data_IF_001884997472
#
_entry.id   IF_001884997472
#
_cell.length_a   1.000
_cell.length_b   1.000
_cell.length_c   1.000
_cell.angle_alpha   90.00
_cell.angle_beta   90.00
_cell.angle_gamma   90.00
#
_symmetry.space_group_name_H-M   'P 1'
#
loop_
_entity.id
_entity.type
_entity.pdbx_description
1 polymer ?
#
# COMPACT_ATOMS: atom_id res chain seq x y z
N UNK A 1 14.22 15.86 -5.36
CA UNK A 1 13.26 15.38 -5.84
C UNK A 1 13.33 13.90 -5.49
N UNK A 2 12.55 13.01 -5.52
CA UNK A 2 12.49 11.80 -4.65
C UNK A 2 13.17 11.01 -6.34
N UNK A 3 13.97 9.75 -6.11
CA UNK A 3 14.33 8.95 -7.61
C UNK A 3 13.38 8.51 -7.78
N UNK A 4 11.97 7.37 -6.98
CA UNK A 4 11.39 6.92 -7.40
C UNK A 4 10.04 7.97 -8.15
N UNK A 5 10.16 8.87 -7.99
CA UNK A 5 9.26 9.70 -9.27
C UNK A 5 10.02 9.68 -10.46
N UNK A 6 11.38 10.22 -10.51
CA UNK A 6 11.89 10.04 -11.99
C UNK A 6 11.89 8.48 -12.71
N UNK A 7 11.97 7.32 -11.79
CA UNK A 7 11.77 5.99 -12.09
C UNK A 7 10.55 6.11 -12.95
N UNK A 8 9.19 6.47 -12.27
CA UNK A 8 7.61 6.32 -12.85
C UNK A 8 7.82 7.43 -14.02
N UNK A 9 8.48 7.90 -14.24
CA UNK A 9 8.64 8.94 -15.36
C UNK A 9 9.29 8.20 -16.57
N UNK A 10 10.00 7.67 -16.48
CA UNK A 10 11.27 7.23 -17.38
C UNK A 10 10.49 6.20 -17.39
N UNK A 11 9.67 4.95 -17.03
CA UNK A 11 8.49 4.12 -17.13
C UNK A 11 7.33 4.58 -18.42
N UNK A 12 7.05 5.26 -17.69
CA UNK A 12 5.81 6.17 -18.14
C UNK A 12 6.29 6.90 -20.06
N UNK A 13 7.28 7.56 -20.25
CA UNK A 13 7.49 7.72 -21.39
C UNK A 13 8.33 6.71 -22.47
N UNK A 14 8.75 5.62 -21.53
CA UNK A 14 9.44 4.61 -22.24
C UNK A 14 7.82 3.63 -22.73
N UNK A 15 7.14 3.37 -22.46
CA UNK A 15 5.87 2.84 -22.77
C UNK A 15 5.21 3.70 -23.19
N UNK A 16 4.94 5.12 -23.60
CA UNK A 16 4.84 5.90 -24.52
C UNK A 16 5.49 5.82 -25.45
N UNK A 17 6.38 5.11 -25.80
CA UNK A 17 7.40 5.20 -27.03
C UNK A 17 8.41 5.97 -27.17
N UNK A 18 8.55 6.65 -25.96
CA UNK A 18 9.93 7.71 -26.64
C UNK A 18 11.31 7.13 -26.73
N UNK A 19 12.04 7.44 -27.08
CA UNK A 19 13.66 7.05 -26.99
C UNK A 19 14.38 7.38 -25.82
N UNK A 20 14.92 6.80 -25.81
CA UNK A 20 16.25 6.84 -24.19
C UNK A 20 16.83 8.74 -24.35
N UNK A 21 17.56 8.78 -25.72
CA UNK A 21 17.82 10.37 -25.84
C UNK A 21 16.81 11.31 -25.13
N UNK A 22 15.59 10.93 -25.75
CA UNK A 22 14.43 11.89 -25.44
C UNK A 22 14.01 11.56 -23.97
N UNK A 23 13.63 10.55 -23.21
CA UNK A 23 13.39 10.21 -21.87
C UNK A 23 14.61 11.30 -21.21
N UNK A 24 15.72 10.96 -21.42
CA UNK A 24 16.77 11.85 -20.13
C UNK A 24 16.40 13.22 -20.51
N UNK A 25 16.26 14.20 -21.89
CA UNK A 25 15.78 15.09 -21.93
C UNK A 25 14.59 15.60 -21.23
N UNK A 26 13.59 14.83 -21.16
CA UNK A 26 12.09 15.15 -20.14
C UNK A 26 12.62 15.41 -18.82
N UNK A 27 13.02 13.82 -18.13
CA UNK A 27 13.79 14.38 -16.85
C UNK A 27 14.33 15.34 -16.40
N UNK A 28 15.24 15.85 -17.18
CA UNK A 28 16.55 16.92 -17.05
C UNK A 28 15.35 17.93 -16.68
N UNK A 29 14.33 18.28 -17.69
CA UNK A 29 13.61 19.60 -17.83
C UNK A 29 12.44 19.60 -16.95
N UNK A 30 12.26 18.17 -16.29
CA UNK A 30 11.18 17.70 -15.06
C UNK A 30 11.75 18.44 -13.63
N UNK A 31 13.22 17.82 -13.53
CA UNK A 31 14.26 18.04 -12.40
C UNK A 31 14.18 19.75 -12.92
N UNK A 32 14.49 20.47 -13.71
CA UNK A 32 14.30 22.07 -13.89
C UNK A 32 13.42 22.69 -13.45
N UNK A 33 11.97 22.23 -14.17
CA UNK A 33 10.63 22.49 -13.27
C UNK A 33 10.23 22.30 -12.22
N UNK A 34 10.89 21.41 -11.46
CA UNK A 34 10.90 21.46 -10.40
C UNK A 34 11.51 22.38 -9.02
N UNK A 35 12.82 22.34 -9.36
CA UNK A 35 14.20 23.20 -8.68
C UNK A 35 14.48 23.87 -9.98
N UNK A 36 14.45 25.24 -10.09
CA UNK A 36 15.18 25.96 -11.35
C UNK A 36 16.81 26.30 -10.81
N UNK A 37 16.94 25.79 -9.71
CA UNK A 37 18.65 26.25 -9.31
C UNK A 37 19.14 24.46 -9.09
N UNK A 38 18.36 23.47 -9.50
CA UNK A 38 18.68 22.21 -9.39
C UNK A 38 20.06 21.80 -10.67
N UNK A 39 21.70 21.32 -9.99
CA UNK A 39 22.36 21.02 -10.98
C UNK A 39 22.24 19.93 -11.47
N UNK A 40 21.62 20.16 -13.36
CA UNK A 40 21.54 18.88 -13.64
C UNK A 40 22.34 17.47 -13.71
N UNK A 41 24.29 18.11 -13.64
CA UNK A 41 24.80 16.70 -14.24
C UNK A 41 24.93 16.35 -12.81
N UNK A 42 24.26 16.72 -11.44
CA UNK A 42 24.76 15.86 -10.55
C UNK A 42 23.44 14.66 -10.62
N UNK A 43 22.63 14.59 -11.43
CA UNK A 43 21.42 13.86 -11.57
C UNK A 43 21.63 12.98 -12.77
N UNK A 44 23.01 13.23 -13.49
CA UNK A 44 23.08 12.48 -14.80
C UNK A 44 23.00 11.09 -14.69
N UNK A 45 24.16 10.74 -13.69
CA UNK A 45 23.87 8.75 -13.85
C UNK A 45 23.05 8.33 -12.78
N UNK A 46 21.63 8.83 -12.13
CA UNK A 46 20.61 8.79 -11.56
C UNK A 46 19.49 8.59 -12.74
N UNK A 47 19.39 9.65 -14.06
CA UNK A 47 18.62 9.46 -14.98
C UNK A 47 19.08 8.15 -16.18
N UNK A 48 20.54 8.03 -16.03
CA UNK A 48 20.92 6.92 -16.44
C UNK A 48 20.29 5.61 -16.22
N UNK A 49 20.33 5.59 -15.24
CA UNK A 49 20.00 4.22 -14.19
C UNK A 49 18.35 4.26 -14.10
N UNK A 50 17.40 5.06 -14.13
CA UNK A 50 16.25 5.00 -14.49
C UNK A 50 15.53 4.75 -15.76
N UNK A 51 16.42 5.43 -16.78
CA UNK A 51 16.32 5.32 -18.19
C UNK A 51 16.25 3.89 -18.32
N UNK A 52 17.31 3.25 -18.18
CA UNK A 52 17.86 1.97 -18.07
C UNK A 52 16.99 0.98 -17.59
N UNK A 53 16.63 1.02 -16.29
CA UNK A 53 15.74 0.50 -15.65
C UNK A 53 14.55 0.44 -16.55
N UNK A 54 13.54 1.82 -16.92
CA UNK A 54 12.47 1.97 -17.72
C UNK A 54 12.49 0.54 -18.58
N UNK A 55 13.25 0.18 -19.49
CA UNK A 55 13.20 -0.83 -20.52
C UNK A 55 13.60 -1.96 -19.64
N UNK A 56 13.61 -2.15 -18.67
CA UNK A 56 13.57 -3.49 -17.90
C UNK A 56 12.39 -4.05 -17.02
N UNK A 57 11.88 -2.94 -16.46
CA UNK A 57 10.74 -2.93 -16.10
C UNK A 57 9.81 -2.38 -16.50
N UNK A 58 8.75 -2.81 -17.35
CA UNK A 58 7.74 -2.29 -18.05
C UNK A 58 6.79 -1.27 -16.46
N UNK A 59 5.93 -0.20 -17.67
CA UNK A 59 4.49 0.29 -16.48
C UNK A 59 3.77 -1.03 -16.63
N UNK A 60 2.84 -1.26 -15.33
CA UNK A 60 1.97 -1.85 -15.60
C UNK A 60 0.72 -1.36 -15.17
N UNK A 61 -0.06 -0.98 -15.85
CA UNK A 61 -1.88 -0.35 -15.64
C UNK A 61 -2.06 -1.52 -14.83
N UNK A 62 -2.56 -1.19 -13.53
CA UNK A 62 -3.47 -2.17 -13.18
C UNK A 62 -4.24 -0.71 -12.10
N UNK A 63 -5.61 -1.45 -12.59
CA UNK A 63 -6.53 -0.64 -12.28
C UNK A 63 -7.53 -0.96 -10.83
N UNK A 64 -6.96 -2.03 -10.64
CA UNK A 64 -7.45 -2.67 -9.33
C UNK A 64 -7.43 -3.99 -8.68
N UNK A 65 -7.10 -4.36 -7.76
CA UNK A 65 -7.05 -5.34 -6.80
C UNK A 65 -7.82 -6.33 -6.77
N UNK A 66 -8.85 -7.16 -6.49
CA UNK A 66 -10.07 -8.29 -6.35
C UNK A 66 -10.01 -8.70 -4.88
N UNK A 67 -10.27 -8.43 -4.32
CA UNK A 67 -10.82 -8.99 -2.51
C UNK A 67 -11.76 -10.15 -2.92
N UNK A 68 -11.69 -11.65 -2.78
CA UNK A 68 -12.90 -12.31 -2.23
C UNK A 68 -13.23 -12.48 -1.36
N UNK A 69 -14.29 -13.21 -1.25
CA UNK A 69 -15.61 -13.24 -0.14
C UNK A 69 -14.84 -14.02 0.76
N UNK A 70 -14.26 -15.36 0.38
CA UNK A 70 -13.54 -16.37 1.35
C UNK A 70 -12.08 -15.29 2.13
N UNK A 71 -11.25 -14.20 1.45
CA UNK A 71 -10.38 -13.46 2.23
C UNK A 71 -11.01 -12.47 2.94
N UNK A 72 -12.13 -12.07 2.77
CA UNK A 72 -12.79 -10.93 3.67
C UNK A 72 -13.23 -11.78 4.86
N UNK A 73 -14.15 -12.74 4.64
CA UNK A 73 -14.25 -13.86 5.99
C UNK A 73 -13.43 -14.19 6.80
N UNK A 74 -12.11 -14.41 6.19
CA UNK A 74 -10.94 -14.91 6.98
C UNK A 74 -10.53 -13.67 7.85
N UNK A 75 -10.35 -12.34 7.71
CA UNK A 75 -9.78 -11.17 8.07
C UNK A 75 -11.09 -10.99 9.31
N UNK A 76 -12.21 -11.42 8.85
CA UNK A 76 -12.99 -11.29 9.37
C UNK A 76 -13.17 -12.02 11.11
N UNK A 77 -12.82 -13.19 10.72
CA UNK A 77 -12.76 -14.25 11.58
C UNK A 77 -11.41 -13.80 12.70
N UNK A 78 -10.63 -13.26 12.37
CA UNK A 78 -9.59 -13.00 13.43
C UNK A 78 -10.33 -11.90 14.26
N UNK A 79 -11.22 -11.17 13.90
CA UNK A 79 -12.18 -10.60 14.67
C UNK A 79 -12.41 -11.28 16.19
N UNK A 80 -12.95 -12.13 15.85
CA UNK A 80 -13.26 -13.55 16.84
C UNK A 80 -12.80 -14.67 17.57
N UNK A 81 -10.94 -14.84 17.27
CA UNK A 81 -10.64 -15.60 17.80
C UNK A 81 -9.44 -15.14 18.74
N UNK A 82 -8.82 -16.00 19.82
CA UNK A 82 -8.16 -15.64 20.67
C UNK A 82 -6.85 -15.88 20.28
N UNK A 83 -5.88 -14.96 20.14
CA UNK A 83 -4.83 -14.64 19.48
C UNK A 83 -3.45 -14.91 20.77
N UNK A 84 -2.74 -16.09 20.82
CA UNK A 84 -2.22 -16.57 22.12
C UNK A 84 -1.56 -14.93 22.83
N UNK A 85 -0.34 -14.21 21.99
CA UNK A 85 0.35 -13.49 22.81
C UNK A 85 -0.07 -12.12 22.81
N UNK A 86 -1.02 -11.83 22.13
CA UNK A 86 -1.87 -10.24 22.50
C UNK A 86 -2.92 -10.47 23.10
N UNK A 87 -3.71 -11.41 23.89
CA UNK A 87 -4.31 -11.99 24.62
C UNK A 87 -3.97 -11.95 26.00
N UNK A 88 -2.80 -11.42 25.96
CA UNK A 88 -2.06 -11.65 27.77
C UNK A 88 -2.02 -10.07 28.44
N UNK A 89 -2.99 -9.13 27.66
CA UNK A 89 -3.25 -8.15 28.41
C UNK A 89 -4.86 -7.96 28.75
N UNK A 90 -5.21 -6.68 29.45
CA UNK A 90 -6.29 -6.16 30.12
C UNK A 90 -7.56 -6.25 29.20
N UNK A 91 -8.51 -6.94 29.77
CA UNK A 91 -10.05 -7.20 28.63
C UNK A 91 -10.62 -5.69 27.94
N UNK A 92 -9.93 -4.64 28.57
CA UNK A 92 -10.11 -3.41 27.84
C UNK A 92 -8.98 -3.14 26.10
N UNK A 93 -8.07 -3.99 26.25
CA UNK A 93 -7.69 -3.69 25.12
C UNK A 93 -7.91 -4.89 23.89
N UNK A 94 -8.59 -5.46 24.29
CA UNK A 94 -9.00 -6.86 23.63
C UNK A 94 -9.55 -6.60 22.13
N UNK A 95 -11.12 -5.59 22.37
CA UNK A 95 -11.67 -5.33 21.26
C UNK A 95 -10.94 -4.23 20.11
N UNK A 96 -9.73 -3.51 20.69
CA UNK A 96 -8.95 -2.87 19.77
C UNK A 96 -7.95 -3.86 19.14
N UNK A 97 -7.36 -4.80 19.92
CA UNK A 97 -6.30 -5.84 19.40
C UNK A 97 -7.29 -6.40 18.03
N UNK A 98 -8.51 -6.91 18.08
CA UNK A 98 -8.89 -8.09 17.42
C UNK A 98 -9.34 -7.39 16.25
N UNK A 99 -9.81 -5.60 15.83
CA UNK A 99 -10.37 -5.23 15.01
C UNK A 99 -8.73 -4.44 14.12
N UNK A 100 -7.56 -4.93 14.78
CA UNK A 100 -6.64 -4.20 14.40
C UNK A 100 -5.77 -5.45 13.43
N UNK A 101 -5.74 -6.60 13.87
CA UNK A 101 -4.98 -8.17 13.35
C UNK A 101 -6.10 -7.93 11.97
N UNK A 102 -7.43 -7.89 12.20
CA UNK A 102 -8.26 -8.03 10.99
C UNK A 102 -7.52 -7.21 9.72
N UNK A 103 -7.67 -5.79 10.11
CA UNK A 103 -6.65 -4.77 9.11
C UNK A 103 -5.30 -4.76 8.82
N UNK A 104 -4.77 -5.25 9.68
CA UNK A 104 -3.13 -6.20 9.78
C UNK A 104 -3.24 -6.94 8.33
N UNK A 105 -4.03 -8.09 8.56
CA UNK A 105 -3.93 -9.28 7.43
C UNK A 105 -4.45 -8.87 6.19
N UNK A 106 -6.29 -7.73 5.99
CA UNK A 106 -6.48 -7.41 4.73
C UNK A 106 -5.28 -6.67 4.13
N UNK A 107 -4.69 -5.65 4.70
CA UNK A 107 -3.20 -5.09 3.95
C UNK A 107 -2.30 -5.71 3.46
N UNK A 108 -2.24 -7.17 3.97
CA UNK A 108 -0.98 -8.06 3.24
C UNK A 108 -1.76 -8.55 2.27
N UNK A 109 -2.72 -9.52 2.53
CA UNK A 109 -3.73 -9.59 1.39
C UNK A 109 -3.52 -8.67 0.22
N UNK A 110 -4.09 -7.49 0.45
CA UNK A 110 -3.84 -6.65 -0.87
C UNK A 110 -2.31 -6.64 -1.42
N UNK A 111 -1.55 -6.11 -0.50
CA UNK A 111 -0.04 -6.13 -1.14
C UNK A 111 0.35 -7.32 -1.14
N UNK A 112 0.07 -8.43 -1.16
CA UNK A 112 0.94 -9.61 -1.99
C UNK A 112 0.21 -10.09 -3.40
N UNK A 113 -1.27 -9.36 -3.31
CA UNK A 113 -1.91 -9.90 -4.95
C UNK A 113 -1.73 -8.37 -5.56
N UNK A 114 -1.13 -7.13 -5.23
CA UNK A 114 -0.58 -6.25 -5.95
C UNK A 114 0.79 -6.87 -6.20
N UNK A 115 1.44 -7.25 -5.30
CA UNK A 115 2.88 -7.49 -5.74
C UNK A 115 2.60 -8.80 -6.89
N UNK A 116 2.16 -9.87 -6.74
CA UNK A 116 1.59 -10.97 -7.94
C UNK A 116 1.52 -10.34 -9.14
N UNK A 117 0.27 -9.24 -8.99
CA UNK A 117 -0.13 -8.44 -10.25
C UNK A 117 1.20 -7.77 -10.80
N UNK A 118 2.06 -7.53 -10.24
CA UNK A 118 3.08 -6.51 -10.91
C UNK A 118 4.11 -7.43 -11.41
N UNK A 119 4.28 -8.58 -10.64
CA UNK A 119 5.50 -9.93 -11.09
C UNK A 119 4.31 -10.95 -10.76
N UNK A 120 4.85 -11.89 -11.39
CA UNK A 120 4.07 -13.10 -11.93
C UNK A 120 5.05 -14.03 -10.83
N UNK A 121 6.26 -13.85 -10.62
CA UNK A 121 7.09 -14.20 -9.70
C UNK A 121 7.42 -14.22 -8.63
N UNK A 122 6.23 -13.25 -7.91
CA UNK A 122 6.08 -12.99 -6.35
C UNK A 122 5.78 -13.65 -5.47
N UNK A 123 4.91 -14.76 -5.90
CA UNK A 123 4.56 -15.70 -4.83
C UNK A 123 4.13 -15.54 -3.40
N UNK A 124 3.27 -14.55 -3.79
CA UNK A 124 2.94 -13.97 -2.36
C UNK A 124 3.58 -13.29 -1.06
N UNK A 125 4.90 -12.74 -1.72
CA UNK A 125 5.61 -12.15 -0.97
C UNK A 125 4.76 -10.60 -0.62
N UNK A 126 5.57 -9.70 0.28
CA UNK A 126 4.89 -8.72 0.89
C UNK A 126 6.35 -8.32 1.20
N UNK A 127 7.05 -7.47 0.23
CA UNK A 127 8.26 -6.81 0.33
C UNK A 127 8.36 -5.53 1.08
N UNK A 128 7.79 -5.34 1.86
CA UNK A 128 7.40 -4.24 2.91
C UNK A 128 7.71 -4.08 4.27
N UNK A 129 8.43 -3.02 4.72
CA UNK A 129 9.10 -2.96 6.05
C UNK A 129 7.54 -3.34 7.27
N UNK A 130 7.71 -3.75 8.68
CA UNK A 130 6.40 -3.75 9.29
C UNK A 130 5.36 -2.39 9.66
N UNK A 131 6.75 -1.52 9.71
CA UNK A 131 6.13 -0.07 9.97
C UNK A 131 5.05 0.23 8.81
N UNK A 132 5.74 0.15 7.62
CA UNK A 132 4.76 0.71 6.76
C UNK A 132 3.39 0.02 6.21
N UNK A 133 3.62 -1.46 6.94
CA UNK A 133 2.15 -2.32 7.00
C UNK A 133 1.30 -2.32 7.81
N UNK A 134 1.62 -1.76 9.00
CA UNK A 134 1.04 -1.19 9.66
C UNK A 134 0.43 0.18 9.74
N UNK A 135 1.13 1.14 9.01
CA UNK A 135 0.73 2.53 8.85
C UNK A 135 -0.23 2.35 7.89
N UNK A 136 0.23 1.45 6.57
CA UNK A 136 -0.91 1.24 5.37
C UNK A 136 -2.29 0.58 6.49
N UNK A 137 -2.43 -0.35 7.03
CA UNK A 137 -3.36 -0.98 7.80
C UNK A 137 -4.30 0.81 8.92
N UNK A 138 -3.27 1.82 8.81
CA UNK A 138 -3.55 2.53 9.84
C UNK A 138 -3.97 1.82 11.37
N UNK A 139 -2.93 1.06 11.79
CA UNK A 139 -2.44 0.63 13.14
C UNK A 139 -1.35 1.15 13.58
N UNK A 140 -1.81 1.95 14.58
CA UNK A 140 -0.87 2.70 15.54
C UNK A 140 -0.20 2.05 16.31
N UNK A 141 0.68 0.93 16.65
CA UNK A 141 1.18 0.27 18.00
C UNK A 141 2.62 -0.22 18.36
N UNK A 142 3.06 -0.05 19.66
CA UNK A 142 4.28 -0.26 19.33
C UNK A 142 5.03 -1.34 18.35
N UNK A 143 6.45 -1.45 17.75
CA UNK A 143 7.08 -2.09 17.39
C UNK A 143 6.78 -3.27 18.39
N UNK A 144 7.32 -3.59 19.38
CA UNK A 144 6.89 -4.67 20.31
C UNK A 144 5.49 -5.48 19.76
N UNK A 145 4.47 -5.06 20.04
CA UNK A 145 3.14 -5.16 19.79
C UNK A 145 3.05 -5.51 18.14
N UNK A 146 3.25 -4.97 17.65
CA UNK A 146 3.60 -5.04 15.77
C UNK A 146 4.56 -6.82 15.65
N UNK A 147 5.51 -6.87 16.36
CA UNK A 147 5.93 -8.37 16.19
C UNK A 147 5.19 -8.98 17.00
N UNK A 148 4.67 -9.68 17.92
CA UNK A 148 3.69 -9.90 18.67
C UNK A 148 2.54 -10.76 17.45
N UNK A 149 1.83 -9.55 17.15
CA UNK A 149 0.72 -9.58 16.03
C UNK A 149 1.07 -10.52 14.98
N UNK A 150 2.61 -9.87 14.34
CA UNK A 150 2.69 -10.83 13.42
C UNK A 150 3.26 -12.44 13.67
N UNK A 151 3.70 -12.67 14.93
CA UNK A 151 4.08 -13.92 15.50
C UNK A 151 2.58 -14.69 15.68
N UNK A 152 1.61 -14.04 16.40
CA UNK A 152 0.37 -14.61 16.58
C UNK A 152 -0.17 -14.91 15.13
N UNK A 153 -0.04 -13.87 13.61
CA UNK A 153 -0.97 -14.13 12.48
C UNK A 153 0.47 -15.63 11.78
N UNK A 154 1.31 -15.53 11.96
CA UNK A 154 2.56 -16.72 11.96
C UNK A 154 1.88 -18.55 12.33
N UNK A 155 1.41 -18.16 13.49
CA UNK A 155 1.73 -19.28 14.45
C UNK A 155 -0.11 -20.08 13.95
N UNK A 156 -1.21 -19.16 13.30
CA UNK A 156 -2.34 -19.75 12.66
C UNK A 156 -1.70 -20.14 11.51
N UNK A 157 -1.03 -20.09 11.49
CA UNK A 157 -0.61 -20.44 9.55
C UNK A 157 -0.95 -19.70 8.58
N UNK A 158 -1.68 -17.93 9.14
CA UNK A 158 -1.86 -17.55 7.73
C UNK A 158 -1.05 -17.13 6.87
N UNK A 159 0.65 -16.42 7.64
CA UNK A 159 1.65 -15.99 7.19
C UNK A 159 2.78 -16.96 7.56
N UNK A 160 3.92 -16.80 6.82
CA UNK A 160 5.10 -17.38 6.93
C UNK A 160 6.06 -16.47 6.82
N UNK A 161 7.52 -16.00 7.71
CA UNK A 161 8.58 -15.75 7.36
C UNK A 161 9.71 -15.76 6.58
N UNK A 162 10.62 -15.26 5.93
CA UNK A 162 11.41 -15.63 5.44
C UNK A 162 12.35 -16.11 5.82
N UNK A 163 13.66 -17.34 5.48
CA UNK A 163 14.22 -17.87 6.31
C UNK A 163 15.86 -16.90 6.40
N UNK A 164 15.65 -15.55 5.57
CA UNK A 164 16.49 -14.90 5.53
C UNK A 164 16.94 -14.11 6.55
N UNK A 165 17.95 -13.70 7.69
CA UNK A 165 17.99 -12.98 8.79
C UNK A 165 17.92 -11.22 8.10
N UNK A 166 18.63 -11.16 7.46
CA UNK A 166 18.41 -9.41 6.97
C UNK A 166 17.53 -9.20 6.33
N UNK A 167 16.41 -10.36 5.87
CA UNK A 167 15.15 -9.58 4.59
C UNK A 167 14.14 -10.36 5.34
N UNK A 168 13.67 -9.38 6.34
CA UNK A 168 11.77 -10.21 6.87
C UNK A 168 10.47 -9.87 6.24
N UNK A 169 11.03 -10.85 5.04
CA UNK A 169 9.43 -10.58 4.35
C UNK A 169 8.84 -11.21 4.72
N UNK A 170 7.98 -11.08 4.49
CA UNK A 170 5.84 -11.84 4.93
C UNK A 170 5.46 -12.55 3.72
N UNK A 171 5.50 -13.43 4.04
CA UNK A 171 4.66 -14.15 2.55
C UNK A 171 3.12 -14.59 3.20
N UNK A 172 2.33 -14.49 2.50
CA UNK A 172 0.72 -14.46 2.88
C UNK A 172 0.66 -15.68 2.15
N UNK A 173 0.11 -16.94 2.97
CA UNK A 173 -0.65 -18.21 2.76
C UNK A 173 -1.94 -18.74 2.20
N UNK A 174 -2.67 -16.90 2.54
CA UNK A 174 -4.02 -17.77 2.81
C UNK A 174 -4.99 -17.00 1.51
N UNK A 175 -4.21 -16.20 0.66
CA UNK A 175 -4.76 -15.65 -0.89
C UNK A 175 -5.52 -16.72 -1.64
N UNK A 176 -6.66 -16.39 -2.08
CA UNK A 176 -7.36 -16.99 -2.69
C UNK A 176 -7.88 -16.51 -4.04
N UNK A 177 -6.98 -17.27 -4.99
CA UNK A 177 -7.21 -16.67 -6.48
C UNK A 177 -8.27 -17.10 -7.18
N UNK A 178 -9.28 -17.51 -7.11
CA UNK A 178 -11.03 -18.13 -7.74
C UNK A 178 -11.57 -17.71 -7.13
N UNK A 179 -11.77 -17.01 -5.98
CA UNK A 179 -13.49 -16.53 -5.52
C UNK A 179 -13.80 -15.87 -6.17
N UNK A 180 -15.57 -15.64 -5.87
CA UNK A 180 -15.92 -14.36 -6.32
C UNK A 180 -15.46 -13.18 -5.49
N UNK A 181 -15.03 -12.07 -6.50
CA UNK A 181 -14.36 -10.44 -5.64
C UNK A 181 -15.84 -10.21 -5.45
N UNK A 182 -15.47 -9.48 -3.48
CA UNK A 182 -16.58 -8.94 -2.74
C UNK A 182 -16.14 -7.38 -2.99
N UNK A 183 -15.04 -7.13 -3.22
CA UNK A 183 -14.17 -5.80 -3.13
C UNK A 183 -13.36 -5.48 -4.27
N UNK A 184 -13.43 -4.29 -4.75
CA UNK A 184 -12.14 -3.75 -5.90
C UNK A 184 -11.23 -2.49 -4.89
N UNK A 185 -9.87 -3.28 -4.89
CA UNK A 185 -8.73 -2.22 -4.05
C UNK A 185 -8.78 -1.15 -5.08
N UNK A 186 -8.26 -0.18 -5.50
CA UNK A 186 -7.65 0.76 -6.29
C UNK A 186 -6.66 1.80 -5.51
N UNK A 187 -6.98 2.23 -4.38
CA UNK A 187 -5.81 2.75 -3.87
C UNK A 187 -5.47 2.09 -2.53
N UNK A 188 -3.81 1.89 -2.57
CA UNK A 188 -2.83 1.69 -1.38
C UNK A 188 -2.51 2.26 -0.67
N UNK A 189 -2.60 3.59 -0.81
CA UNK A 189 -2.50 4.23 0.54
C UNK A 189 -3.24 4.32 1.88
N UNK A 190 -3.99 3.96 2.26
CA UNK A 190 -4.90 3.51 3.50
C UNK A 190 -5.77 2.50 3.44
N UNK A 191 -5.35 0.96 3.36
CA UNK A 191 -5.67 0.16 2.91
C UNK A 191 -6.75 -0.35 4.25
N UNK A 192 -6.34 0.02 5.30
CA UNK A 192 -7.01 -0.29 6.93
C UNK A 192 -8.51 0.70 6.32
N UNK A 193 -8.11 1.81 6.21
CA UNK A 193 -9.41 2.60 6.32
C UNK A 193 -10.75 1.82 5.08
N UNK A 194 -10.33 1.48 4.14
CA UNK A 194 -10.99 0.93 3.28
C UNK A 194 -11.45 -0.66 3.15
N UNK A 195 -10.63 -1.28 4.18
CA UNK A 195 -11.28 -2.37 5.01
C UNK A 195 -12.38 -1.76 6.27
N UNK A 196 -12.65 -1.16 6.85
CA UNK A 196 -13.43 -0.18 7.99
C UNK A 196 -14.85 0.31 7.24
N UNK A 197 -14.58 1.33 5.93
CA UNK A 197 -15.27 1.19 4.96
C UNK A 197 -16.21 0.22 4.22
N UNK A 198 -15.58 -0.62 4.30
CA UNK A 198 -16.35 -1.75 3.48
C UNK A 198 -17.32 -2.44 4.78
N UNK A 199 -17.05 -2.66 5.96
CA UNK A 199 -17.65 -2.81 7.37
C UNK A 199 -18.66 -1.97 8.04
N UNK A 200 -19.25 -0.83 6.94
CA UNK A 200 -20.02 0.01 7.50
C UNK A 200 -19.03 1.01 8.46
N UNK A 201 -18.15 1.70 8.70
CA UNK A 201 -17.82 2.62 9.58
C UNK A 201 -18.34 3.48 8.57
N UNK A 202 -17.91 5.06 9.78
CA UNK A 202 -17.84 6.23 8.98
C UNK A 202 -16.37 6.86 7.97
N UNK A 203 -16.80 5.85 7.25
CA UNK A 203 -15.67 6.83 6.22
C UNK A 203 -15.96 7.57 4.83
N UNK A 204 -15.27 7.57 4.23
CA UNK A 204 -15.20 7.99 2.64
C UNK A 204 -14.34 8.42 1.70
N UNK A 205 -14.87 8.19 0.16
CA UNK A 205 -13.66 8.57 -0.87
C UNK A 205 -13.83 9.52 -1.14
N UNK A 206 -12.48 10.13 -0.81
CA UNK A 206 -12.07 12.01 -1.45
C UNK A 206 -12.74 12.10 -3.21
N UNK A 207 -13.34 12.79 -3.42
CA UNK A 207 -14.04 12.90 -4.66
C UNK A 207 -12.91 13.62 -5.62
N UNK A 208 -12.00 13.95 -5.00
CA UNK A 208 -11.17 14.12 -6.10
C UNK A 208 -9.81 13.49 -6.33
N UNK A 209 -9.54 12.82 -4.91
CA UNK A 209 -8.52 11.88 -4.92
C UNK A 209 -8.63 10.69 -5.25
N UNK A 210 -9.52 9.81 -4.45
CA UNK A 210 -9.58 8.84 -4.26
C UNK A 210 -9.55 8.12 -2.69
N UNK A 211 -8.79 9.02 -2.14
CA UNK A 211 -8.45 8.38 -0.68
C UNK A 211 -9.47 8.02 0.55
N UNK A 212 -9.13 6.74 0.83
CA UNK A 212 -10.31 6.50 1.86
C UNK A 212 -9.99 7.44 3.34
N UNK A 213 -11.02 8.25 3.71
CA UNK A 213 -10.67 8.92 5.35
C UNK A 213 -11.76 9.24 6.03
N UNK A 214 -11.57 9.29 7.47
CA UNK A 214 -12.84 9.34 8.38
C UNK A 214 -13.59 10.53 7.90
N UNK A 215 -14.67 10.04 7.98
CA UNK A 215 -16.04 10.97 7.34
C UNK A 215 -16.21 11.43 8.80
N UNK A 216 -16.04 13.03 8.82
CA UNK A 216 -15.96 13.88 10.70
C UNK A 216 -17.76 14.58 10.41
N UNK A 217 -18.12 15.14 9.03
CA UNK A 217 -19.71 15.18 8.90
C UNK A 217 -20.17 14.78 7.58
N UNK A 218 -21.84 14.79 7.43
CA UNK A 218 -22.53 14.50 6.00
C UNK A 218 -22.09 15.25 5.13
N UNK A 219 -21.87 16.41 5.03
CA UNK A 219 -21.40 17.35 3.79
C UNK A 219 -19.72 17.23 3.49
N UNK A 220 -19.04 16.36 3.83
CA UNK A 220 -17.50 16.09 3.97
C UNK A 220 -17.60 15.39 2.58
N UNK A 221 -16.78 15.93 1.92
CA UNK A 221 -16.60 15.03 0.32
C UNK A 221 -14.99 15.04 -0.35
N UNK A 222 -14.19 15.69 0.69
CA UNK A 222 -12.67 16.03 0.44
C UNK A 222 -11.93 15.10 1.36
N UNK A 223 -10.98 15.04 0.96
CA UNK A 223 -9.41 14.84 2.32
C UNK A 223 -9.39 16.14 2.53
N UNK A 224 -8.20 16.15 3.91
CA UNK A 224 -8.19 17.16 4.08
C UNK A 224 -7.50 18.41 3.36
N UNK A 225 -6.08 17.62 2.75
CA UNK A 225 -5.40 18.13 1.77
C UNK A 225 -6.49 19.02 0.19
N UNK A 226 -6.71 17.93 -0.23
CA UNK A 226 -7.80 18.74 -1.60
C UNK A 226 -8.80 19.39 -1.46
N UNK A 227 -9.44 19.53 0.20
CA UNK A 227 -10.28 20.77 0.68
C UNK A 227 -9.88 21.47 0.71
N UNK A 228 -8.33 21.90 1.51
CA UNK A 228 -7.34 22.69 1.63
C UNK A 228 -7.02 23.60 -0.06
N UNK A 229 -6.49 22.97 -1.26
CA UNK A 229 -6.08 23.28 -2.20
C UNK A 229 -7.51 23.78 -2.83
N UNK A 230 -8.48 23.17 -2.82
CA UNK A 230 -9.59 23.67 -3.44
C UNK A 230 -10.28 24.87 -3.01
N UNK A 231 -10.29 25.38 -1.43
CA UNK A 231 -10.61 26.65 -0.74
C UNK A 231 -9.17 27.77 -1.42
N UNK A 232 -7.91 27.40 -2.08
CA UNK A 232 -6.76 28.12 -1.97
C UNK A 232 -7.45 28.54 -3.61
N UNK A 233 -7.81 27.95 -4.20
CA UNK A 233 -7.80 28.00 -5.84
C UNK A 233 -9.09 28.88 -5.94
N UNK A 234 -10.25 29.72 -4.95
CA UNK A 234 -11.44 29.68 -4.61
C UNK A 234 -10.70 31.46 -3.78
N UNK A 235 -9.76 31.72 -3.66
CA UNK A 235 -9.19 32.76 -2.97
C UNK A 235 -8.60 33.56 -3.90
#
# INVERSE_FOLDING_TARGET
LPHETLGHLAKYYHAEGYKDREIQRLLEDFIIKCDPTANVFKWENTIAHQVKNAKKYALIELDSIPITKKEMELCESLSQQELGQLYSGSNRQRPFVKRNVSRVLFTMICLAKYGNAINANNNNWVNRQDKEIFRMANVQISTKRQSLMLSDLRDIGVIRFSKKVDNVNINVLCLDEGGDPVMQVTDFRNLGNQYLMYHGHQYIECASCGLVVPKKNNSQRYCKHCGEERNRQKS
#
